data_IF_072165571437
#
_entry.id   IF_072165571437
#
_cell.length_a   1.000
_cell.length_b   1.000
_cell.length_c   1.000
_cell.angle_alpha   90.00
_cell.angle_beta   90.00
_cell.angle_gamma   90.00
#
_symmetry.space_group_name_H-M   'P 1'
#
loop_
_entity.id
_entity.type
_entity.pdbx_description
1 polymer ?
#
# COMPACT_ATOMS: atom_id res chain seq x y z
N UNK A 1 -16.75 -20.35 -28.58
CA UNK A 1 -16.15 -20.74 -27.14
C UNK A 1 -16.97 -21.94 -26.66
N UNK A 2 -17.11 -22.75 -25.80
CA UNK A 2 -18.19 -23.54 -24.94
C UNK A 2 -18.50 -23.21 -23.43
N UNK A 3 -18.90 -22.97 -22.95
CA UNK A 3 -18.77 -22.14 -21.48
C UNK A 3 -18.81 -22.84 -20.59
N UNK A 4 -17.76 -24.26 -20.86
CA UNK A 4 -16.64 -24.81 -20.06
C UNK A 4 -15.47 -24.21 -20.46
N UNK A 5 -14.96 -23.88 -21.76
CA UNK A 5 -13.75 -23.20 -22.41
C UNK A 5 -13.54 -21.67 -22.07
N UNK A 6 -14.62 -21.01 -21.63
CA UNK A 6 -14.80 -19.79 -21.00
C UNK A 6 -14.48 -19.69 -19.77
N UNK A 7 -15.24 -20.37 -18.76
CA UNK A 7 -15.13 -20.39 -17.52
C UNK A 7 -13.70 -20.98 -17.22
N UNK A 8 -12.67 -21.62 -18.07
CA UNK A 8 -11.62 -22.32 -17.68
C UNK A 8 -10.80 -20.83 -18.23
N UNK A 9 -10.82 -20.22 -18.80
CA UNK A 9 -9.91 -18.86 -19.31
C UNK A 9 -10.29 -17.83 -18.00
N UNK A 10 -11.68 -17.64 -17.66
CA UNK A 10 -11.82 -16.79 -16.65
C UNK A 10 -11.35 -17.60 -15.19
N UNK A 11 -10.68 -18.21 -14.86
CA UNK A 11 -10.37 -19.07 -14.18
C UNK A 11 -8.54 -18.65 -14.15
N UNK A 12 -7.76 -18.83 -15.06
CA UNK A 12 -6.57 -18.48 -15.57
C UNK A 12 -6.84 -17.05 -15.73
N UNK A 13 -7.62 -16.34 -16.15
CA UNK A 13 -7.25 -14.51 -16.01
C UNK A 13 -7.57 -14.57 -14.30
N UNK A 14 -8.31 -15.26 -13.16
CA UNK A 14 -8.38 -14.69 -12.10
C UNK A 14 -6.69 -15.19 -11.17
N UNK A 15 -6.41 -16.02 -11.50
CA UNK A 15 -5.29 -16.75 -11.26
C UNK A 15 -4.03 -15.76 -11.56
N UNK A 16 -4.09 -15.78 -13.13
CA UNK A 16 -2.88 -14.08 -13.77
C UNK A 16 -3.14 -12.81 -12.57
N UNK A 17 -4.34 -12.54 -12.52
CA UNK A 17 -4.75 -11.27 -12.11
C UNK A 17 -3.84 -11.37 -10.18
N UNK A 18 -4.29 -12.08 -9.65
CA UNK A 18 -3.72 -12.33 -8.43
C UNK A 18 -2.09 -12.59 -8.08
N UNK A 19 -1.69 -13.37 -9.20
CA UNK A 19 -0.40 -13.74 -9.26
C UNK A 19 0.47 -12.58 -9.38
N UNK A 20 -0.15 -11.57 -10.56
CA UNK A 20 1.08 -10.56 -10.99
C UNK A 20 0.55 -9.18 -9.82
N UNK A 21 -0.15 -9.07 -9.32
CA UNK A 21 -0.79 -8.47 -8.06
C UNK A 21 0.35 -8.21 -6.89
N UNK A 22 0.08 -10.06 -6.58
CA UNK A 22 0.70 -10.49 -5.54
C UNK A 22 2.36 -9.97 -5.56
N UNK A 23 2.91 -10.18 -6.55
CA UNK A 23 4.01 -10.03 -7.24
C UNK A 23 4.91 -8.67 -7.07
N UNK A 24 4.06 -7.98 -7.63
CA UNK A 24 3.88 -6.57 -7.12
C UNK A 24 4.28 -6.09 -6.27
N UNK A 25 3.30 -6.19 -5.20
CA UNK A 25 3.40 -5.49 -3.93
C UNK A 25 4.46 -6.08 -3.28
N UNK A 26 4.59 -7.54 -2.98
CA UNK A 26 5.53 -8.18 -2.13
C UNK A 26 7.25 -7.66 -3.06
N UNK A 27 7.16 -7.42 -3.87
CA UNK A 27 8.74 -6.93 -4.61
C UNK A 27 8.77 -5.58 -4.51
N UNK A 28 7.78 -4.72 -4.69
CA UNK A 28 8.01 -3.24 -3.84
C UNK A 28 8.13 -3.18 -2.32
N UNK A 29 7.33 -3.99 -2.01
CA UNK A 29 8.03 -4.49 -0.46
C UNK A 29 9.36 -4.63 0.25
N UNK A 30 9.92 -5.68 -0.59
CA UNK A 30 11.01 -6.47 -0.55
C UNK A 30 12.43 -5.52 -0.33
N UNK A 31 11.63 -4.27 -1.09
CA UNK A 31 12.98 -3.43 -1.31
C UNK A 31 12.78 -2.54 -0.21
N UNK A 32 14.22 -2.74 1.24
CA UNK A 32 14.68 -2.14 2.21
C UNK A 32 14.60 -0.21 1.94
N UNK A 33 15.24 -0.23 0.80
CA UNK A 33 15.81 1.66 1.05
C UNK A 33 14.34 2.53 0.94
N UNK A 34 14.08 3.73 1.20
CA UNK A 34 12.76 4.16 0.65
C UNK A 34 13.11 5.08 -0.76
N UNK A 35 12.03 4.64 -1.53
CA UNK A 35 12.00 4.98 -2.78
C UNK A 35 13.59 4.35 -3.47
N UNK A 36 13.85 3.24 -3.13
CA UNK A 36 15.12 2.38 -3.61
C UNK A 36 14.48 1.65 -4.90
N UNK A 37 15.75 0.55 -5.35
CA UNK A 37 15.16 -0.28 -6.34
C UNK A 37 15.94 -1.79 -6.24
N UNK A 38 15.39 -2.76 -6.76
CA UNK A 38 15.90 -4.09 -6.68
C UNK A 38 15.64 -4.44 -7.96
N UNK A 39 16.34 -5.30 -8.34
CA UNK A 39 16.52 -6.25 -9.52
C UNK A 39 15.12 -6.83 -10.39
N UNK A 40 14.87 -7.22 -9.04
CA UNK A 40 13.81 -8.04 -9.12
C UNK A 40 12.39 -6.71 -9.55
N UNK A 41 12.47 -6.07 -9.26
CA UNK A 41 11.47 -4.57 -9.22
C UNK A 41 11.51 -4.25 -10.87
N UNK A 42 13.30 -3.98 -11.17
CA UNK A 42 13.39 -3.14 -12.50
C UNK A 42 12.69 -4.03 -13.79
N UNK A 43 13.18 -5.57 -13.50
CA UNK A 43 12.78 -6.63 -14.06
C UNK A 43 11.03 -6.55 -14.45
N UNK A 44 10.49 -6.43 -13.11
CA UNK A 44 9.17 -6.06 -13.64
C UNK A 44 8.26 -5.20 -14.12
N UNK A 45 9.52 -4.23 -13.71
CA UNK A 45 8.60 -2.52 -14.49
C UNK A 45 9.09 -3.00 -15.91
N UNK A 46 10.00 -3.49 -16.38
CA UNK A 46 10.38 -3.66 -17.82
C UNK A 46 9.38 -4.89 -18.47
N UNK A 47 8.84 -5.68 -17.86
CA UNK A 47 8.38 -6.58 -18.39
C UNK A 47 6.80 -6.48 -18.46
N UNK A 48 6.29 -5.25 -17.47
CA UNK A 48 4.70 -4.58 -17.88
C UNK A 48 4.86 -3.07 -18.99
N UNK A 49 6.29 -2.50 -19.51
CA UNK A 49 6.87 -1.79 -20.00
C UNK A 49 6.18 -0.32 -19.40
N UNK A 50 6.69 -0.79 -17.80
CA UNK A 50 6.52 0.93 -17.20
C UNK A 50 7.77 1.40 -17.10
N UNK A 51 7.76 2.51 -17.60
CA UNK A 51 8.97 3.55 -17.13
C UNK A 51 9.38 3.97 -15.78
N UNK A 52 10.74 3.89 -15.26
CA UNK A 52 11.28 3.33 -13.87
C UNK A 52 11.65 4.77 -13.75
N UNK A 53 10.96 5.86 -12.73
CA UNK A 53 10.63 7.08 -12.31
C UNK A 53 12.91 7.46 -12.21
N UNK A 54 12.91 8.62 -12.24
CA UNK A 54 14.38 8.85 -12.24
C UNK A 54 14.90 8.99 -10.70
N UNK A 55 16.38 8.04 -9.92
CA UNK A 55 16.67 7.90 -9.21
C UNK A 55 16.45 8.90 -8.09
N UNK A 56 16.82 10.45 -8.63
CA UNK A 56 16.71 11.22 -8.21
C UNK A 56 15.37 11.85 -7.56
N UNK A 57 14.52 12.13 -8.51
CA UNK A 57 12.99 12.25 -7.91
C UNK A 57 12.04 10.65 -7.06
N UNK A 58 12.74 9.65 -7.08
CA UNK A 58 12.35 8.44 -6.02
C UNK A 58 12.82 9.29 -4.83
N UNK A 59 13.96 9.15 -4.44
CA UNK A 59 14.48 9.63 -3.32
C UNK A 59 13.97 11.01 -2.81
N UNK A 60 13.96 11.70 -3.43
CA UNK A 60 13.19 13.02 -3.66
C UNK A 60 11.92 12.98 -2.65
N UNK A 61 10.85 12.15 -3.31
CA UNK A 61 9.85 11.68 -2.83
C UNK A 61 9.58 11.23 -1.87
N UNK A 62 10.39 10.23 -1.52
CA UNK A 62 10.65 9.50 -0.36
C UNK A 62 11.14 10.41 0.89
N UNK A 63 12.26 10.90 0.67
CA UNK A 63 12.35 12.24 1.67
C UNK A 63 10.94 13.39 1.76
N UNK A 64 10.11 13.59 0.72
CA UNK A 64 9.09 14.93 0.94
C UNK A 64 7.90 13.95 1.74
N UNK A 65 7.91 12.48 1.68
CA UNK A 65 6.57 12.04 2.20
C UNK A 65 7.02 11.04 3.28
N UNK A 66 8.45 11.11 3.63
CA UNK A 66 8.92 9.94 4.83
C UNK A 66 8.62 8.98 4.98
N UNK A 67 8.56 8.24 3.75
CA UNK A 67 8.77 6.66 3.04
C UNK A 67 9.75 5.92 3.95
N UNK A 68 9.34 5.18 5.01
CA UNK A 68 10.68 4.47 5.54
C UNK A 68 10.98 2.82 4.32
N UNK A 69 10.06 2.64 3.56
CA UNK A 69 10.91 1.71 2.98
C UNK A 69 9.98 1.26 1.27
N UNK A 70 10.39 0.97 0.65
CA UNK A 70 9.70 0.18 -0.45
C UNK A 70 10.08 0.60 -1.53
N UNK A 71 9.45 0.66 -2.82
CA UNK A 71 9.41 0.70 -4.51
C UNK A 71 8.72 2.61 -4.43
N UNK A 72 9.09 3.27 -5.15
CA UNK A 72 8.18 4.15 -5.34
C UNK A 72 6.76 4.27 -5.41
N UNK A 73 6.24 4.75 -4.81
CA UNK A 73 4.37 4.64 -4.85
C UNK A 73 4.02 5.15 -6.48
N UNK A 74 4.76 5.86 -7.32
CA UNK A 74 4.05 6.44 -8.46
C UNK A 74 4.49 5.09 -9.60
N UNK A 75 5.79 4.34 -9.41
CA UNK A 75 6.20 3.12 -10.09
C UNK A 75 5.01 1.90 -10.12
N UNK A 76 4.47 2.05 -8.68
CA UNK A 76 3.94 1.04 -8.28
C UNK A 76 2.41 1.46 -8.51
N UNK A 77 1.76 2.46 -8.78
CA UNK A 77 1.28 2.86 -9.48
C UNK A 77 0.89 3.02 -11.03
N UNK A 78 1.39 3.00 -11.47
CA UNK A 78 1.79 2.87 -12.59
C UNK A 78 2.40 1.15 -13.78
N UNK A 79 3.05 0.55 -12.89
CA UNK A 79 2.83 -1.05 -12.61
C UNK A 79 1.22 -1.60 -12.94
N UNK A 80 0.27 -1.26 -11.49
CA UNK A 80 -1.13 -1.82 -11.62
C UNK A 80 -1.36 -1.07 -12.28
N UNK A 81 -1.44 0.03 -12.85
CA UNK A 81 -2.49 0.49 -14.11
C UNK A 81 -2.42 -0.05 -14.78
N UNK A 82 -0.96 -0.71 -15.04
CA UNK A 82 -0.46 -1.71 -16.56
C UNK A 82 -1.29 -2.89 -16.46
N UNK A 83 -1.02 -3.70 -15.19
CA UNK A 83 -1.58 -5.09 -15.03
C UNK A 83 -3.28 -4.66 -15.26
N UNK A 84 -3.94 -3.57 -14.47
CA UNK A 84 -5.12 -3.31 -15.12
C UNK A 84 -5.57 -2.94 -16.65
N UNK A 85 -5.01 -2.40 -17.05
CA UNK A 85 -4.95 -2.75 -18.41
C UNK A 85 -4.92 -3.36 -19.28
N UNK A 86 -4.16 -4.29 -19.10
CA UNK A 86 -3.97 -5.68 -19.52
C UNK A 86 -5.40 -6.56 -19.30
N UNK A 87 -5.29 -6.71 -18.10
CA UNK A 87 -6.44 -7.56 -17.30
C UNK A 87 -7.56 -6.97 -18.23
N UNK A 88 -8.23 -5.63 -18.24
CA UNK A 88 -9.44 -5.09 -19.20
C UNK A 88 -9.30 -5.56 -20.36
N UNK A 89 -8.28 -5.66 -21.45
CA UNK A 89 -7.74 -5.76 -22.23
C UNK A 89 -8.37 -7.23 -22.79
N UNK A 90 -7.88 -8.27 -21.67
CA UNK A 90 -8.25 -9.97 -21.85
C UNK A 90 -9.99 -9.89 -21.81
N UNK A 91 -10.17 -9.76 -20.86
CA UNK A 91 -11.82 -9.60 -20.44
C UNK A 91 -12.78 -9.30 -21.38
N UNK A 92 -12.26 -8.01 -22.17
CA UNK A 92 -12.71 -7.70 -23.56
C UNK A 92 -13.01 -8.58 -24.52
N UNK A 93 -12.11 -9.39 -24.85
CA UNK A 93 -11.96 -10.69 -25.78
C UNK A 93 -12.41 -11.78 -25.23
N UNK A 94 -13.39 -12.05 -24.26
CA UNK A 94 -14.02 -12.90 -23.93
C UNK A 94 -15.70 -12.63 -24.30
N UNK A 95 -15.60 -13.75 -24.69
CA UNK A 95 -17.27 -14.12 -25.83
C UNK A 95 -17.92 -13.38 -24.57
N UNK A 96 -19.25 -12.92 -24.60
CA UNK A 96 -20.73 -13.34 -23.87
C UNK A 96 -20.61 -14.84 -23.27
N UNK A 97 -20.70 -15.30 -22.15
CA UNK A 97 -21.51 -16.50 -22.52
C UNK A 97 -23.07 -16.69 -22.45
N UNK A 98 -24.10 -17.38 -22.77
CA UNK A 98 -25.22 -17.41 -22.19
C UNK A 98 -25.83 -18.12 -20.97
N UNK A 99 -24.50 -18.53 -20.10
CA UNK A 99 -25.13 -19.01 -18.76
C UNK A 99 -25.07 -17.46 -17.55
N UNK A 100 -25.82 -17.31 -17.31
CA UNK A 100 -26.03 -16.47 -16.30
C UNK A 100 -25.37 -16.23 -14.97
N UNK A 101 -24.78 -17.25 -14.57
CA UNK A 101 -23.73 -17.68 -13.69
C UNK A 101 -22.35 -17.37 -13.96
N UNK A 102 -21.79 -17.69 -15.12
CA UNK A 102 -20.61 -16.96 -15.63
C UNK A 102 -20.79 -15.64 -16.20
N UNK A 103 -21.77 -15.49 -16.68
CA UNK A 103 -21.42 -13.75 -16.82
C UNK A 103 -21.53 -13.26 -15.59
N UNK A 104 -22.32 -13.12 -14.22
CA UNK A 104 -22.16 -12.53 -13.44
C UNK A 104 -20.89 -12.69 -12.74
N UNK A 105 -19.70 -13.96 -13.18
CA UNK A 105 -18.58 -14.14 -12.51
C UNK A 105 -17.45 -13.54 -13.15
N UNK A 106 -17.92 -13.15 -14.53
CA UNK A 106 -17.44 -12.04 -15.35
C UNK A 106 -17.16 -10.71 -15.08
N UNK A 107 -18.41 -10.38 -14.31
CA UNK A 107 -18.92 -8.87 -13.89
C UNK A 107 -18.03 -8.38 -12.43
N UNK A 108 -17.75 -9.71 -12.05
CA UNK A 108 -17.26 -9.68 -10.32
C UNK A 108 -15.92 -9.87 -10.61
N UNK A 109 -14.90 -10.30 -11.77
CA UNK A 109 -13.90 -10.07 -12.07
C UNK A 109 -13.60 -8.54 -12.46
N UNK A 110 -14.37 -7.73 -13.74
CA UNK A 110 -14.61 -6.59 -13.76
C UNK A 110 -14.26 -5.59 -12.69
N UNK A 111 -15.81 -5.87 -11.83
CA UNK A 111 -15.48 -4.97 -10.78
C UNK A 111 -14.26 -5.45 -9.86
N UNK A 112 -13.21 -6.33 -9.53
CA UNK A 112 -12.57 -6.66 -8.59
C UNK A 112 -11.37 -5.75 -9.51
N UNK A 113 -11.13 -5.89 -10.68
CA UNK A 113 -9.83 -5.35 -11.65
C UNK A 113 -10.16 -3.76 -11.60
N UNK A 114 -11.04 -2.96 -11.65
CA UNK A 114 -11.56 -1.45 -11.82
C UNK A 114 -10.83 -0.93 -10.23
N UNK A 115 -11.57 -2.18 -8.91
CA UNK A 115 -11.26 -1.62 -7.75
C UNK A 115 -9.94 -1.30 -7.22
N UNK A 116 -8.90 -2.99 -7.99
CA UNK A 116 -7.70 -3.51 -7.54
C UNK A 116 -6.12 -2.46 -7.52
N UNK A 117 -6.46 -1.40 -8.54
CA UNK A 117 -5.30 0.31 -8.12
C UNK A 117 -5.43 0.49 -6.68
N UNK A 118 -6.59 1.21 -6.43
CA UNK A 118 -6.77 1.99 -5.03
C UNK A 118 -6.68 0.77 -4.10
N UNK A 119 -7.63 -0.14 -3.92
CA UNK A 119 -7.49 -1.40 -2.95
C UNK A 119 -5.88 -1.48 -2.49
N UNK A 120 -5.25 -1.34 -3.32
CA UNK A 120 -3.78 -2.45 -2.97
C UNK A 120 -2.56 -0.81 -2.94
N UNK A 121 -3.31 0.10 -3.67
CA UNK A 121 -2.55 1.41 -3.44
C UNK A 121 -2.78 1.87 -1.73
N UNK A 122 -3.73 1.79 -1.67
CA UNK A 122 -4.25 2.16 0.02
C UNK A 122 -3.57 1.54 1.22
N UNK A 123 -3.84 -0.46 0.61
CA UNK A 123 -3.27 -0.84 1.43
C UNK A 123 -1.47 -1.03 1.63
N UNK A 124 -0.66 -0.55 0.31
CA UNK A 124 0.67 -0.60 0.11
C UNK A 124 0.64 0.85 1.04
N UNK A 125 0.56 1.74 0.82
CA UNK A 125 0.80 3.41 1.71
C UNK A 125 0.40 2.84 3.15
N UNK A 126 -0.41 2.37 3.67
CA UNK A 126 -0.33 2.36 4.83
C UNK A 126 1.08 1.53 5.48
N UNK A 127 1.37 0.96 4.93
CA UNK A 127 2.70 0.18 5.33
C UNK A 127 3.93 0.82 4.91
N UNK A 128 4.01 1.77 3.70
CA UNK A 128 5.54 2.28 3.73
C UNK A 128 5.88 3.99 4.11
N UNK A 129 4.57 4.48 4.84
CA UNK A 129 4.32 5.83 4.78
C UNK A 129 3.76 5.30 6.47
N UNK A 130 4.96 6.30 7.73
CA UNK A 130 4.41 6.86 8.86
C UNK A 130 3.12 7.03 9.09
N UNK A 131 2.45 6.36 10.22
CA UNK A 131 1.06 6.99 10.73
C UNK A 131 1.39 8.24 11.25
N UNK A 132 1.23 9.47 10.79
CA UNK A 132 1.07 10.46 11.38
C UNK A 132 -0.58 10.38 12.43
N UNK A 133 -0.28 10.13 13.59
CA UNK A 133 -1.23 10.35 14.62
C UNK A 133 -1.53 11.65 14.57
N UNK A 134 -3.16 12.22 14.89
CA UNK A 134 -3.26 13.96 15.30
C UNK A 134 -2.69 14.35 16.56
N UNK A 135 -1.93 13.44 17.35
CA UNK A 135 -0.44 13.98 18.28
C UNK A 135 1.04 13.89 17.52
N UNK A 136 0.96 13.72 16.21
CA UNK A 136 2.43 13.33 15.99
C UNK A 136 2.98 15.16 16.11
N UNK A 137 1.96 16.46 15.84
CA UNK A 137 2.84 17.28 15.66
C UNK A 137 2.97 18.00 17.59
N UNK A 138 2.16 17.72 18.28
CA UNK A 138 2.20 17.76 20.23
C UNK A 138 3.55 16.92 20.07
N UNK A 139 4.06 16.03 19.47
CA UNK A 139 5.09 14.87 19.86
C UNK A 139 6.15 16.09 19.91
N UNK A 140 6.36 16.02 18.43
CA UNK A 140 7.57 17.02 17.70
C UNK A 140 7.87 17.77 18.21
N UNK A 141 6.61 19.05 19.30
CA UNK A 141 6.74 19.87 19.65
C UNK A 141 7.16 19.91 21.05
N UNK A 142 6.90 19.08 21.73
CA UNK A 142 7.23 18.41 22.91
C UNK A 142 8.75 17.91 22.88
N UNK A 143 9.32 17.30 21.99
CA UNK A 143 10.76 16.87 21.56
C UNK A 143 11.66 17.95 21.39
N UNK A 144 10.96 18.86 20.49
CA UNK A 144 11.57 20.10 20.28
C UNK A 144 11.93 21.37 21.94
N UNK A 145 10.59 21.14 22.39
CA UNK A 145 10.90 22.27 23.88
C UNK A 145 11.96 21.37 24.70
N UNK A 146 12.17 20.16 24.85
CA UNK A 146 13.32 19.20 25.68
C UNK A 146 14.46 19.64 25.51
N UNK A 147 15.14 20.28 24.12
CA UNK A 147 16.27 20.51 23.92
C UNK A 147 16.38 22.00 23.89
N UNK A 148 15.80 22.73 24.44
CA UNK A 148 15.64 24.05 25.08
C UNK A 148 16.64 24.30 25.98
N UNK A 149 17.47 25.30 26.34
CA UNK A 149 18.51 25.54 27.61
C UNK A 149 17.12 25.60 28.77
N UNK A 150 17.54 25.26 29.92
CA UNK A 150 16.19 25.25 30.99
C UNK A 150 15.34 24.38 30.88
N UNK A 151 15.01 23.38 29.92
CA UNK A 151 14.19 22.55 30.21
C UNK A 151 14.07 21.42 31.64
N UNK A 152 13.90 21.40 32.57
CA UNK A 152 13.86 20.50 33.43
C UNK A 152 12.56 19.42 33.24
N UNK A 153 13.41 18.09 33.02
CA UNK A 153 12.53 16.96 32.81
C UNK A 153 11.88 16.59 34.42
N UNK A 154 10.59 16.46 34.18
CA UNK A 154 9.40 16.18 35.50
C UNK A 154 9.97 14.54 35.02
N UNK A 155 10.45 14.38 36.46
CA UNK A 155 10.70 12.89 36.52
C UNK A 155 9.49 11.50 36.55
N UNK A 156 8.23 12.35 35.95
CA UNK A 156 7.11 11.61 35.64
C UNK A 156 7.01 11.43 34.22
N UNK A 157 7.18 12.28 33.61
CA UNK A 157 6.59 12.46 31.99
C UNK A 157 7.58 11.51 31.07
N UNK A 158 6.92 9.97 31.06
CA UNK A 158 7.36 8.99 30.03
C UNK A 158 6.10 9.05 29.48
N UNK A 159 5.91 9.94 28.16
CA UNK A 159 4.54 10.27 27.69
C UNK A 159 5.04 8.70 26.25
N UNK A 160 4.75 7.64 27.22
CA UNK A 160 4.38 6.39 27.08
C UNK A 160 3.15 6.52 25.42
N UNK A 161 3.16 7.00 23.94
CA UNK A 161 2.08 7.14 23.61
C UNK A 161 0.97 5.87 22.58
N UNK A 162 -0.13 5.69 22.39
CA UNK A 162 -0.75 4.56 22.31
C UNK A 162 -0.24 3.86 20.49
N UNK A 163 -0.02 2.56 20.35
CA UNK A 163 0.49 1.98 18.88
C UNK A 163 -0.44 2.55 18.00
N UNK A 164 -1.98 2.32 18.48
CA UNK A 164 -2.95 2.48 17.33
C UNK A 164 -2.81 3.81 16.72
N UNK A 165 -3.24 5.21 17.83
CA UNK A 165 -3.69 6.42 17.35
C UNK A 165 -2.61 7.55 17.90
N UNK A 166 -1.40 6.90 18.83
CA UNK A 166 -0.18 7.90 18.85
C UNK A 166 -0.83 8.86 19.83
N UNK A 167 -2.24 8.75 20.73
CA UNK A 167 -2.12 9.53 21.86
C UNK A 167 -1.13 9.75 22.97
N UNK A 168 -1.08 10.39 23.50
CA UNK A 168 0.03 10.30 24.50
C UNK A 168 -0.99 9.56 25.85
N UNK A 169 -0.40 8.62 26.52
CA UNK A 169 -1.12 7.74 27.81
C UNK A 169 -1.24 8.95 28.87
N UNK A 170 -2.26 9.25 29.21
CA UNK A 170 -2.25 10.54 30.43
C UNK A 170 -2.38 9.44 31.76
N UNK A 171 -2.30 8.22 31.60
CA UNK A 171 -2.43 7.61 32.88
C UNK A 171 -1.50 6.17 32.09
N UNK A 172 -0.62 5.97 33.00
CA UNK A 172 0.16 4.33 32.27
C UNK A 172 -0.36 3.36 32.83
N UNK A 173 -1.17 3.01 33.95
CA UNK A 173 -1.71 2.29 34.43
C UNK A 173 -3.68 1.57 33.84
N UNK A 174 -4.20 2.70 32.87
CA UNK A 174 -4.81 2.34 31.06
C UNK A 174 -4.40 1.13 30.74
N UNK A 175 -5.27 0.05 30.72
CA UNK A 175 -4.81 -0.75 29.56
C UNK A 175 -5.34 -0.38 28.39
N UNK A 176 -6.78 0.56 28.05
CA UNK A 176 -7.30 0.91 27.16
C UNK A 176 -6.81 2.58 26.68
N UNK A 177 -6.59 2.80 25.30
CA UNK A 177 -6.12 4.19 24.79
C UNK A 177 -7.63 4.64 24.94
N UNK A 178 -7.70 6.32 26.07
CA UNK A 178 -8.92 6.91 26.17
C UNK A 178 -8.96 7.59 24.94
N UNK A 179 -8.80 7.41 23.76
CA UNK A 179 -8.96 8.58 22.28
C UNK A 179 -9.25 7.21 21.55
N UNK A 180 -8.87 6.07 21.28
CA UNK A 180 -9.17 5.16 19.80
C UNK A 180 -9.82 4.33 20.71
N UNK A 181 -9.78 3.59 21.86
CA UNK A 181 -10.18 2.45 22.53
C UNK A 181 -9.55 0.70 21.92
N UNK A 182 -7.94 1.44 21.88
CA UNK A 182 -7.02 0.41 21.21
C UNK A 182 -6.69 -0.24 22.69
N UNK A 183 -6.90 -1.76 23.03
CA UNK A 183 -6.12 -2.37 24.46
C UNK A 183 -5.30 -2.63 24.16
N UNK A 184 -4.24 -2.09 25.10
CA UNK A 184 -2.26 -2.48 25.48
C UNK A 184 -2.44 -4.14 25.61
#
# INVERSE_FOLDING_TARGET
MTDGEILSVVIELEKWLGRNTGKALNTALAIEEPGGSSPQWVDLLSHFKVKPVSEEERFRTAKITGMQRGASPEELTDLLAAITKSMRSKIKKLPWPDDNALSLRIDRLRSLTDRLLDENMAAYRKIVFPKKGMFAHAKEAAEKSRNEPGWKASSEAFVNCCRGCGAPRINPSHLDCEYCGEHF
#
